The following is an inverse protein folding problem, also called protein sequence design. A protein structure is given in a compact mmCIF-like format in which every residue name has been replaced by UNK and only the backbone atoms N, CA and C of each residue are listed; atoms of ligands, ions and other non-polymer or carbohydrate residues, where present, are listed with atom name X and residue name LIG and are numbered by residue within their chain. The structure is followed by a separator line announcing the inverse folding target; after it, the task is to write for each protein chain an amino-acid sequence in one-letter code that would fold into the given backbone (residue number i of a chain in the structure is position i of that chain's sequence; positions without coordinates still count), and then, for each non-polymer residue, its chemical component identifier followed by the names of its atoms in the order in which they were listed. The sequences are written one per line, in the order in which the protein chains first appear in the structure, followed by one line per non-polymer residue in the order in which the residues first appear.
data_IF_580712570434
#
_entry.id   IF_580712570434
#
_cell.length_a   1.000
_cell.length_b   1.000
_cell.length_c   1.000
_cell.angle_alpha   90.00
_cell.angle_beta   90.00
_cell.angle_gamma   90.00
#
_symmetry.space_group_name_H-M   'P 1'
#
loop_
_entity.id
_entity.type
_entity.pdbx_description
1 polymer ?
#
# COMPACT_ATOMS: atom_id res chain seq x y z
N UNK A 1 -9.19 -10.33 -21.52
CA UNK A 1 -8.84 -10.67 -20.12
C UNK A 1 -9.55 -12.05 -19.46
N UNK A 2 -8.61 -12.88 -19.10
CA UNK A 2 -9.27 -14.22 -18.97
C UNK A 2 -9.87 -14.16 -16.94
N UNK A 3 -11.15 -13.98 -16.73
CA UNK A 3 -11.30 -14.50 -15.24
C UNK A 3 -10.36 -15.62 -14.81
N UNK A 4 -10.01 -16.29 -15.22
CA UNK A 4 -9.75 -17.61 -14.61
C UNK A 4 -8.03 -17.23 -14.22
N UNK A 5 -7.55 -16.18 -15.13
CA UNK A 5 -6.43 -15.58 -15.01
C UNK A 5 -6.17 -14.68 -14.27
N UNK A 6 -6.07 -14.64 -12.84
CA UNK A 6 -6.53 -13.16 -12.53
C UNK A 6 -5.60 -12.18 -12.93
N UNK A 7 -6.15 -11.08 -12.89
CA UNK A 7 -5.40 -9.47 -12.85
C UNK A 7 -4.29 -9.43 -11.79
N UNK A 8 -2.59 -8.93 -12.79
CA UNK A 8 -2.06 -8.39 -12.40
C UNK A 8 -1.56 -7.45 -11.11
N UNK A 9 -2.56 -6.76 -10.90
CA UNK A 9 -2.78 -5.59 -10.01
C UNK A 9 -2.66 -6.02 -8.56
N UNK A 10 -2.89 -7.27 -7.85
CA UNK A 10 -2.56 -7.37 -6.72
C UNK A 10 -0.93 -7.59 -6.69
N UNK A 11 -1.20 -8.69 -7.75
CA UNK A 11 0.67 -9.39 -7.61
C UNK A 11 1.46 -8.00 -7.51
N UNK A 12 1.36 -6.89 -8.08
CA UNK A 12 2.55 -5.55 -8.44
C UNK A 12 1.78 -4.84 -7.28
N UNK A 13 0.59 -4.26 -6.55
CA UNK A 13 0.93 -3.80 -5.27
C UNK A 13 1.22 -4.81 -4.10
N UNK A 14 1.37 -6.30 -4.03
CA UNK A 14 2.40 -7.12 -2.89
C UNK A 14 3.83 -6.91 -3.23
N UNK A 15 4.52 -6.48 -4.36
CA UNK A 15 5.62 -6.32 -5.19
C UNK A 15 6.19 -4.90 -4.48
N UNK A 16 5.31 -4.16 -4.82
CA UNK A 16 5.81 -2.81 -4.07
C UNK A 16 5.68 -2.93 -2.81
N UNK A 17 4.79 -2.96 -2.00
CA UNK A 17 4.76 -3.25 -0.56
C UNK A 17 6.02 -3.57 0.19
N UNK A 18 6.37 -4.69 -0.66
CA UNK A 18 7.69 -5.66 0.05
C UNK A 18 8.63 -5.32 -0.30
N UNK A 19 9.01 -4.15 -1.77
CA UNK A 19 10.12 -3.48 -1.86
C UNK A 19 10.12 -1.75 -1.09
N UNK A 20 9.24 -1.76 -0.80
CA UNK A 20 9.15 -0.71 0.43
C UNK A 20 9.49 -0.60 1.76
N UNK A 21 9.46 -1.92 1.84
CA UNK A 21 9.40 -2.86 3.13
C UNK A 21 7.95 -2.54 4.01
N UNK A 22 6.97 -2.67 3.34
CA UNK A 22 5.89 -2.91 4.00
C UNK A 22 5.46 -4.37 3.33
N UNK A 23 3.73 -4.01 4.54
CA UNK A 23 3.09 -5.24 3.93
C UNK A 23 1.38 -4.81 3.68
N UNK A 24 0.87 -6.11 2.75
CA UNK A 24 -0.17 -5.62 1.79
C UNK A 24 -1.02 -6.67 2.91
N UNK A 25 -2.67 -6.38 3.05
CA UNK A 25 -3.33 -7.57 3.74
C UNK A 25 -4.82 -7.79 2.97
N UNK A 26 -5.02 -8.64 2.49
CA UNK A 26 -6.47 -8.51 1.92
C UNK A 26 -7.72 -9.32 2.72
N UNK A 27 -8.56 -8.03 3.17
CA UNK A 27 -10.15 -8.86 3.55
C UNK A 27 -11.38 -9.07 3.31
N UNK A 28 -11.94 -10.37 2.55
CA UNK A 28 -12.75 -10.54 1.93
C UNK A 28 -13.97 -11.65 2.56
N UNK A 29 -14.86 -11.31 2.42
CA UNK A 29 -15.94 -12.64 2.15
C UNK A 29 -17.16 -11.92 1.72
N UNK A 30 -18.22 -13.27 1.55
CA UNK A 30 -19.31 -13.19 0.50
C UNK A 30 -20.24 -12.57 1.35
N UNK A 31 -20.67 -11.36 0.20
CA UNK A 31 -21.98 -10.67 0.75
C UNK A 31 -21.58 -9.28 1.47
N UNK A 32 -19.77 -9.56 1.83
CA UNK A 32 -19.10 -8.01 2.54
C UNK A 32 -18.60 -7.73 1.97
N UNK A 33 -18.14 -7.85 0.45
CA UNK A 33 -17.47 -6.53 -0.17
C UNK A 33 -15.69 -7.46 -0.34
N UNK A 34 -15.47 -6.54 0.05
CA UNK A 34 -13.23 -6.37 0.09
C UNK A 34 -12.77 -5.25 0.24
N UNK A 35 -11.75 -5.03 1.48
CA UNK A 35 -10.87 -4.48 1.93
C UNK A 35 -9.41 -4.72 1.61
N UNK A 36 -8.44 -3.82 0.94
CA UNK A 36 -7.27 -3.82 1.08
C UNK A 36 -6.56 -3.01 2.10
N UNK A 37 -5.44 -3.69 3.03
CA UNK A 37 -4.89 -2.56 3.80
C UNK A 37 -3.21 -2.82 3.70
N UNK A 38 -2.91 -1.32 3.37
CA UNK A 38 -1.58 -1.63 3.29
C UNK A 38 -0.58 -0.75 3.97
N UNK A 39 0.77 -1.12 5.16
CA UNK A 39 1.22 -0.91 6.03
C UNK A 39 2.99 -0.48 5.36
N UNK A 40 3.11 0.80 5.92
CA UNK A 40 4.31 1.39 5.36
C UNK A 40 5.13 1.55 6.50
N UNK A 41 6.61 1.93 6.51
CA UNK A 41 7.51 1.81 7.55
C UNK A 41 7.36 3.99 7.09
N UNK A 42 7.13 4.67 8.31
CA UNK A 42 6.97 6.01 8.27
C UNK A 42 8.79 6.24 8.17
N UNK A 43 9.67 6.72 7.59
CA UNK A 43 10.77 7.65 7.53
C UNK A 43 10.46 9.13 8.27
N UNK A 44 10.84 9.41 9.68
CA UNK A 44 11.11 10.83 9.84
C UNK A 44 11.18 11.91 8.78
N UNK A 45 10.20 12.71 8.29
CA UNK A 45 10.56 14.25 8.10
C UNK A 45 11.76 14.85 8.46
N UNK A 46 12.75 15.17 7.88
CA UNK A 46 13.85 16.27 8.46
C UNK A 46 12.36 17.32 9.03
N UNK A 47 13.21 17.98 10.27
CA UNK A 47 12.09 18.88 9.89
C UNK A 47 12.30 19.51 9.15
N UNK A 48 11.47 20.69 8.90
CA UNK A 48 11.34 21.90 7.95
C UNK A 48 11.76 22.97 8.86
N UNK A 49 13.40 23.13 8.76
CA UNK A 49 13.82 24.20 9.89
C UNK A 49 12.73 25.43 9.41
N UNK A 50 12.63 26.06 10.70
CA UNK A 50 11.19 27.28 10.85
C UNK A 50 11.87 28.14 9.62
N UNK A 51 11.21 28.81 8.45
CA UNK A 51 11.54 29.73 7.78
C UNK A 51 11.62 30.91 8.32
N UNK A 52 13.00 31.51 8.90
CA UNK A 52 12.46 32.62 9.77
C UNK A 52 12.44 33.64 8.69
N UNK A 53 10.51 34.08 8.38
CA UNK A 53 10.41 35.18 7.90
C UNK A 53 10.79 36.57 8.66
N UNK A 54 11.48 37.19 8.17
CA UNK A 54 11.21 38.32 8.29
C UNK A 54 10.68 39.08 8.71
#
# INVERSE_FOLDING_TARGET
PDPEHGGFGLAAMRARMHALGGTLAIESAPGRGTALAAQLPLTPRPETEPEAHP
#
